data_IF_018105411651
#
_entry.id   IF_018105411651
#
_cell.length_a   1.000
_cell.length_b   1.000
_cell.length_c   1.000
_cell.angle_alpha   90.00
_cell.angle_beta   90.00
_cell.angle_gamma   90.00
#
_symmetry.space_group_name_H-M   'P 1'
#
loop_
_entity.id
_entity.type
_entity.pdbx_description
1 polymer ?
#
# COMPACT_ATOMS: atom_id res chain seq x y z
N UNK A 1 -4.38 -4.91 -16.47
CA UNK A 1 -3.15 -4.09 -16.27
C UNK A 1 -2.42 -4.58 -15.39
N UNK A 2 -1.05 -5.12 -15.62
CA UNK A 2 -0.49 -5.61 -14.24
C UNK A 2 -0.30 -4.56 -12.99
N UNK A 3 -0.27 -4.73 -11.53
CA UNK A 3 -0.12 -4.57 -10.54
C UNK A 3 0.50 -5.58 -9.72
N UNK A 4 0.73 -4.61 -8.36
CA UNK A 4 1.38 -5.19 -7.24
C UNK A 4 0.39 -5.10 -6.23
N UNK A 5 -0.08 -6.42 -5.61
CA UNK A 5 -1.21 -6.04 -4.63
C UNK A 5 -0.41 -7.22 -3.70
N UNK A 6 -1.13 -7.18 -2.63
CA UNK A 6 -0.57 -7.23 -1.11
C UNK A 6 -1.56 -7.38 -0.01
N UNK A 7 -2.01 -8.20 0.56
CA UNK A 7 -2.78 -8.45 1.77
C UNK A 7 -2.21 -8.68 2.91
N UNK A 8 -1.98 -7.37 3.89
CA UNK A 8 -1.45 -7.52 5.20
C UNK A 8 -2.68 -7.72 6.54
N UNK A 9 -2.43 -8.63 7.31
CA UNK A 9 -3.21 -8.82 8.32
C UNK A 9 -3.33 -8.16 9.93
N UNK A 10 -4.09 -8.10 10.30
CA UNK A 10 -4.42 -7.40 11.68
C UNK A 10 -5.65 -7.84 13.08
N UNK A 11 -5.44 -7.95 13.78
CA UNK A 11 -5.93 -8.57 14.95
C UNK A 11 -7.34 -7.65 14.80
N UNK A 12 -7.73 -6.17 14.47
CA UNK A 12 -8.60 -5.49 14.65
C UNK A 12 -8.49 -4.32 13.42
N UNK A 13 -9.83 -3.91 13.18
CA UNK A 13 -10.16 -2.73 12.45
C UNK A 13 -8.99 -1.70 13.16
N UNK A 14 -8.49 -1.36 14.01
CA UNK A 14 -8.08 -0.20 14.69
C UNK A 14 -6.40 -0.34 13.88
N UNK A 15 -6.03 -1.39 14.17
CA UNK A 15 -4.62 -1.34 13.83
C UNK A 15 -4.68 -1.38 12.30
N UNK A 16 -5.52 -2.29 11.50
CA UNK A 16 -5.47 -2.18 9.92
C UNK A 16 -5.41 -0.58 9.45
N UNK A 17 -6.19 0.20 10.45
CA UNK A 17 -6.89 1.64 10.30
C UNK A 17 -5.44 2.77 10.22
N UNK A 18 -4.61 2.40 11.55
CA UNK A 18 -3.39 2.63 11.30
C UNK A 18 -2.30 2.61 10.54
N UNK A 19 -2.47 1.13 10.14
CA UNK A 19 -1.40 0.86 9.11
C UNK A 19 -1.86 1.88 7.73
N UNK A 20 -3.14 1.69 7.29
CA UNK A 20 -3.17 2.91 6.08
C UNK A 20 -3.22 3.85 6.51
N UNK A 21 -3.10 4.92 7.29
CA UNK A 21 -2.45 6.32 7.61
C UNK A 21 -1.28 6.06 7.47
N UNK A 22 -0.43 5.05 7.98
CA UNK A 22 1.16 5.03 7.66
C UNK A 22 1.17 5.15 6.20
N UNK A 23 0.65 4.07 5.14
CA UNK A 23 0.57 4.13 3.88
C UNK A 23 0.43 5.05 3.22
N UNK A 24 -0.55 5.90 3.32
CA UNK A 24 -1.02 7.49 3.04
C UNK A 24 -0.07 8.45 3.04
N UNK A 25 0.53 8.57 4.17
CA UNK A 25 1.77 9.54 4.72
C UNK A 25 2.61 9.28 3.60
N UNK A 26 3.12 8.16 3.74
CA UNK A 26 3.98 7.53 2.56
C UNK A 26 3.74 8.13 1.20
N UNK A 27 2.58 7.81 1.19
CA UNK A 27 2.23 7.79 -0.35
C UNK A 27 2.18 9.57 -1.08
N UNK A 28 2.21 9.83 0.17
CA UNK A 28 2.10 11.48 -0.14
C UNK A 28 3.62 11.98 0.05
N UNK A 29 4.72 11.34 0.33
CA UNK A 29 5.73 11.72 0.81
C UNK A 29 6.49 11.58 -0.64
N UNK A 30 6.15 10.49 -1.41
CA UNK A 30 6.89 9.98 -2.80
C UNK A 30 5.99 10.34 -3.56
N UNK A 31 5.09 10.86 -3.72
CA UNK A 31 3.71 11.41 -4.81
C UNK A 31 3.68 10.28 -6.23
N UNK A 32 3.39 9.19 -5.02
CA UNK A 32 2.83 7.83 -5.69
C UNK A 32 1.89 7.28 -4.78
N UNK A 33 0.70 7.33 -5.50
CA UNK A 33 -0.46 6.87 -5.00
C UNK A 33 -1.18 5.42 -5.06
N UNK A 34 -1.12 4.40 -3.89
CA UNK A 34 -1.97 3.04 -4.02
C UNK A 34 -3.63 3.03 -4.18
N UNK A 35 -4.11 2.30 -4.52
CA UNK A 35 -5.43 1.88 -4.20
C UNK A 35 -5.20 1.32 -2.71
N UNK A 36 -5.61 2.05 -1.77
CA UNK A 36 -6.08 0.78 -0.36
C UNK A 36 -6.89 0.71 0.10
N UNK A 37 -7.59 -0.81 0.66
CA UNK A 37 -8.99 -1.29 1.14
C UNK A 37 -8.60 -1.42 2.62
N UNK A 38 -9.08 -0.62 3.41
CA UNK A 38 -8.96 -1.15 4.86
C UNK A 38 -10.49 -1.87 5.07
N UNK A 39 -10.37 -3.36 5.62
CA UNK A 39 -11.17 -4.00 6.75
C UNK A 39 -11.29 -4.41 7.41
N UNK A 40 -11.91 -4.91 8.61
CA UNK A 40 -11.93 -5.53 9.70
C UNK A 40 -10.39 -6.89 9.67
N UNK A 41 -9.43 -6.21 10.37
CA UNK A 41 -8.49 -7.49 10.29
C UNK A 41 -7.42 -7.79 9.02
N UNK A 42 -7.51 -6.62 8.05
CA UNK A 42 -6.60 -6.55 7.50
C UNK A 42 -6.46 -5.45 6.30
N UNK A 43 -5.60 -4.89 5.40
CA UNK A 43 -5.16 -3.91 4.96
C UNK A 43 -4.82 -4.95 3.46
N UNK A 44 -5.39 -4.31 2.20
CA UNK A 44 -5.29 -4.77 0.80
C UNK A 44 -4.51 -3.23 0.17
N UNK A 45 -3.25 -3.77 -0.32
CA UNK A 45 -2.58 -2.36 -1.13
C UNK A 45 -2.31 -2.70 -2.62
N UNK A 46 -2.62 -1.68 -3.53
CA UNK A 46 -1.99 -1.92 -5.07
C UNK A 46 -1.36 -0.86 -5.06
N UNK A 47 -0.55 -0.99 -5.53
CA UNK A 47 0.53 -0.47 -6.57
C UNK A 47 0.39 -0.57 -7.94
N UNK A 48 0.47 0.61 -8.85
CA UNK A 48 0.43 0.92 -10.36
C UNK A 48 0.81 1.85 -10.81
N UNK A 49 1.69 2.21 -11.75
CA UNK A 49 1.86 3.47 -12.29
C UNK A 49 0.49 3.56 -13.37
N UNK A 50 -0.38 4.59 -13.52
CA UNK A 50 -1.66 4.77 -13.81
C UNK A 50 -1.38 5.53 -15.00
N UNK A 51 -0.54 6.22 -15.35
CA UNK A 51 -0.05 7.02 -16.50
C UNK A 51 0.15 6.37 -17.90
N UNK A 52 1.31 4.87 -17.16
CA UNK A 52 1.55 4.13 -18.22
C UNK A 52 0.81 2.66 -18.38
N UNK A 53 -0.29 2.87 -17.53
CA UNK A 53 -1.28 1.39 -17.44
C UNK A 53 -0.89 0.31 -16.89
N UNK A 54 0.41 0.05 -16.30
CA UNK A 54 0.82 -1.18 -15.96
C UNK A 54 2.30 -0.26 -15.02
N UNK A 55 3.23 -1.38 -15.03
CA UNK A 55 4.19 -1.20 -13.94
C UNK A 55 5.24 -0.41 -14.20
N UNK A 56 5.81 0.36 -13.17
CA UNK A 56 7.21 1.22 -13.07
C UNK A 56 8.23 0.76 -11.86
N UNK A 57 8.89 1.00 -11.99
CA UNK A 57 10.15 0.70 -10.79
C UNK A 57 9.52 1.58 -9.11
N UNK A 58 9.08 2.62 -9.56
CA UNK A 58 8.40 3.36 -8.35
C UNK A 58 7.58 2.20 -7.79
N UNK A 59 6.84 1.55 -8.46
CA UNK A 59 5.84 0.49 -7.88
C UNK A 59 6.63 -0.11 -6.98
N UNK A 60 7.55 -0.92 -7.50
CA UNK A 60 8.13 -2.21 -6.80
C UNK A 60 8.49 -1.39 -5.31
N UNK A 61 9.46 -0.20 -5.90
CA UNK A 61 9.92 0.35 -4.31
C UNK A 61 8.95 1.19 -3.65
N UNK A 62 7.36 1.26 -3.35
CA UNK A 62 6.94 1.61 -2.94
C UNK A 62 5.74 0.28 -1.95
N UNK A 63 5.69 -0.73 -3.14
CA UNK A 63 5.52 -1.74 -2.42
C UNK A 63 6.78 -2.64 -1.65
N UNK A 64 8.22 -2.67 -2.09
CA UNK A 64 8.95 -2.83 -0.74
C UNK A 64 8.56 -1.83 0.56
N UNK A 65 9.07 -0.05 0.36
CA UNK A 65 8.56 0.49 1.66
C UNK A 65 7.18 -0.11 2.52
N UNK A 66 6.02 0.04 1.89
CA UNK A 66 4.85 -0.56 2.53
C UNK A 66 5.35 -1.88 3.07
N UNK A 67 6.02 -2.91 2.73
CA UNK A 67 6.80 -4.51 3.78
C UNK A 67 7.01 -3.68 4.74
N UNK A 68 8.16 -2.68 4.66
CA UNK A 68 8.75 -2.24 5.70
C UNK A 68 7.66 -1.66 7.03
N UNK A 69 6.97 -1.24 6.27
CA UNK A 69 6.16 -0.52 7.48
C UNK A 69 5.21 -1.37 7.76
N UNK A 70 4.87 -2.81 7.50
CA UNK A 70 4.19 -3.69 8.11
C UNK A 70 5.29 -4.45 9.36
N UNK A 71 6.40 -4.23 8.83
CA UNK A 71 7.56 -5.38 10.11
C UNK A 71 7.94 -4.22 10.86
N UNK A 72 7.21 -2.81 11.07
CA UNK A 72 8.47 -2.40 12.07
C UNK A 72 6.99 -1.79 13.17
#
# INVERSE_FOLDING_TARGET
IKRLERVFKFKNFADALAFTNKIGAMAEEEGHHPVIITDWGRVTVTWWTHKIKGLHQNDFIAAAKTDRLYGS
#
